data_IF_211072802416
#
_entry.id   IF_211072802416
#
_cell.length_a   1.000
_cell.length_b   1.000
_cell.length_c   1.000
_cell.angle_alpha   90.00
_cell.angle_beta   90.00
_cell.angle_gamma   90.00
#
_symmetry.space_group_name_H-M   'P 1'
#
loop_
_entity.id
_entity.type
_entity.pdbx_description
1 polymer ?
#
# COMPACT_ATOMS: atom_id res chain seq x y z
N UNK A 1 -14.69 3.79 -9.06
CA UNK A 1 -14.38 4.83 -9.44
C UNK A 1 -14.57 5.23 -10.82
N UNK A 2 -13.90 4.55 -12.24
CA UNK A 2 -13.68 4.97 -13.26
C UNK A 2 -14.81 4.84 -13.76
N UNK A 3 -15.62 3.84 -13.57
CA UNK A 3 -16.77 3.86 -14.53
C UNK A 3 -17.95 4.81 -14.18
N UNK A 4 -17.93 4.95 -12.94
CA UNK A 4 -19.07 5.64 -12.21
C UNK A 4 -18.24 7.08 -12.61
N UNK A 5 -17.24 7.40 -12.52
CA UNK A 5 -16.46 8.81 -13.68
C UNK A 5 -17.41 9.11 -15.38
N UNK A 6 -16.82 8.01 -16.10
CA UNK A 6 -17.71 8.09 -17.44
C UNK A 6 -19.24 7.95 -17.48
N UNK A 7 -20.01 7.61 -16.33
CA UNK A 7 -21.62 7.52 -15.83
C UNK A 7 -21.72 8.95 -15.47
N UNK A 8 -21.00 9.88 -15.23
CA UNK A 8 -21.85 11.07 -14.54
C UNK A 8 -21.90 10.84 -12.61
N UNK A 9 -21.87 9.65 -11.98
CA UNK A 9 -22.58 9.60 -11.02
C UNK A 9 -21.04 9.78 -9.99
N UNK A 10 -21.54 11.35 -9.51
CA UNK A 10 -20.59 11.86 -9.08
C UNK A 10 -20.31 10.95 -7.25
N UNK A 11 -21.08 10.52 -6.56
CA UNK A 11 -21.23 9.68 -5.49
C UNK A 11 -20.50 8.62 -5.45
N UNK A 12 -21.19 7.80 -6.45
CA UNK A 12 -20.38 6.69 -6.29
C UNK A 12 -18.78 6.49 -6.87
N UNK A 13 -18.04 7.85 -7.92
CA UNK A 13 -16.81 8.28 -7.88
C UNK A 13 -16.41 8.43 -6.96
N UNK A 14 -16.73 8.91 -5.39
CA UNK A 14 -16.27 9.62 -4.19
C UNK A 14 -16.12 8.54 -3.73
N UNK A 15 -17.44 7.98 -2.92
CA UNK A 15 -17.31 6.94 -2.64
C UNK A 15 -16.12 5.64 -2.69
N UNK A 16 -15.80 4.86 -3.58
CA UNK A 16 -15.49 4.29 -4.21
C UNK A 16 -13.76 4.26 -4.32
N UNK A 17 -13.36 5.53 -4.85
CA UNK A 17 -11.86 6.00 -4.26
C UNK A 17 -11.88 6.35 -3.25
N UNK A 18 -12.46 7.08 -2.29
CA UNK A 18 -12.70 6.71 -0.76
C UNK A 18 -12.15 4.96 -0.16
N UNK A 19 -12.73 4.35 -1.27
CA UNK A 19 -12.45 2.90 -0.39
C UNK A 19 -11.12 2.67 -0.76
N UNK A 20 -10.70 3.14 -2.42
CA UNK A 20 -9.51 2.74 -2.56
C UNK A 20 -8.58 3.14 -1.94
N UNK A 21 -8.22 4.64 -1.78
CA UNK A 21 -7.38 4.82 -0.57
C UNK A 21 -7.15 4.49 0.48
N UNK A 22 -8.76 4.46 1.38
CA UNK A 22 -8.39 3.66 2.55
C UNK A 22 -8.27 2.37 2.54
N UNK A 23 -7.55 1.63 1.47
CA UNK A 23 -7.87 -0.04 1.78
C UNK A 23 -5.94 0.18 1.48
N UNK A 24 -5.36 1.06 0.69
CA UNK A 24 -3.72 1.32 0.09
C UNK A 24 -3.35 2.41 1.60
N UNK A 25 -4.18 3.04 2.63
CA UNK A 25 -3.97 3.48 4.52
C UNK A 25 -4.09 1.94 5.06
N UNK A 26 -4.43 0.68 4.71
CA UNK A 26 -4.75 -0.26 5.24
C UNK A 26 -3.36 -1.34 5.20
N UNK A 27 -3.09 -1.31 4.18
CA UNK A 27 -2.09 -2.04 3.20
C UNK A 27 -0.65 -1.20 4.23
N UNK A 28 -0.53 -0.19 4.06
CA UNK A 28 0.40 0.46 4.64
C UNK A 28 0.61 0.09 5.60
N UNK A 29 -0.12 0.02 6.96
CA UNK A 29 0.12 -0.09 8.20
C UNK A 29 -0.30 -1.63 8.70
N UNK A 30 -0.87 -2.59 7.70
CA UNK A 30 -0.10 -4.06 7.85
C UNK A 30 0.82 -4.00 7.10
N UNK A 31 1.74 -3.70 6.64
CA UNK A 31 2.97 -3.58 6.08
C UNK A 31 4.07 -2.83 6.97
N UNK A 32 3.71 -1.90 7.99
CA UNK A 32 4.23 -1.40 9.02
C UNK A 32 4.53 -2.59 10.08
N UNK A 33 3.35 -3.00 10.27
CA UNK A 33 3.43 -4.00 11.22
C UNK A 33 4.09 -5.68 11.23
N UNK A 34 3.74 -5.38 10.11
CA UNK A 34 4.98 -6.94 9.61
C UNK A 34 6.51 -6.81 9.85
N UNK A 35 6.64 -5.21 9.36
CA UNK A 35 8.51 -5.08 9.46
C UNK A 35 8.97 -4.35 11.44
N UNK A 36 7.63 -4.67 11.60
CA UNK A 36 7.85 -4.41 13.35
C UNK A 36 7.77 -5.95 13.75
N UNK A 37 6.65 -6.81 13.16
CA UNK A 37 6.60 -8.14 14.28
C UNK A 37 7.77 -9.60 13.22
N UNK A 38 8.45 -8.92 12.20
CA UNK A 38 9.48 -9.48 12.00
C UNK A 38 10.58 -10.18 12.56
N UNK A 39 10.61 -11.30 12.29
CA UNK A 39 12.28 -11.70 12.93
C UNK A 39 13.67 -11.69 12.46
N UNK A 40 13.65 -10.71 12.08
CA UNK A 40 14.71 -10.19 10.86
C UNK A 40 14.51 -8.81 10.73
N UNK A 41 15.92 -8.42 10.33
CA UNK A 41 15.79 -7.19 10.09
C UNK A 41 16.76 -6.71 8.58
N UNK A 42 16.89 -5.44 8.10
CA UNK A 42 17.82 -5.65 6.54
C UNK A 42 19.33 -5.65 7.03
N UNK A 43 19.78 -6.03 8.22
CA UNK A 43 21.04 -6.25 8.10
C UNK A 43 21.67 -7.90 8.04
N UNK A 44 20.36 -8.75 8.11
CA UNK A 44 20.52 -10.37 7.92
C UNK A 44 20.59 -10.84 6.74
N UNK A 45 21.99 -10.62 5.59
CA UNK A 45 22.50 -11.14 5.04
C UNK A 45 22.19 -10.93 3.25
N UNK A 46 21.50 -11.39 2.71
CA UNK A 46 21.11 -11.91 1.62
C UNK A 46 19.44 -11.78 1.39
N UNK A 47 19.37 -12.60 2.77
CA UNK A 47 17.54 -12.97 2.77
C UNK A 47 17.29 -11.23 3.27
N UNK A 48 17.67 -10.68 4.63
CA UNK A 48 17.31 -9.46 5.06
C UNK A 48 17.54 -8.53 4.05
N UNK A 49 18.53 -8.46 3.51
CA UNK A 49 18.70 -6.83 2.10
C UNK A 49 17.30 -7.08 1.48
N UNK A 50 17.14 -8.20 0.80
CA UNK A 50 16.20 -7.95 -0.72
C UNK A 50 14.72 -7.91 -0.40
N UNK A 51 13.95 -8.16 0.39
CA UNK A 51 12.71 -7.92 0.92
C UNK A 51 12.86 -6.44 1.74
N UNK A 52 13.20 -6.40 2.20
CA UNK A 52 13.05 -5.24 2.73
C UNK A 52 13.56 -3.64 2.03
N UNK A 53 14.63 -3.94 0.67
CA UNK A 53 14.68 -3.53 -0.02
C UNK A 53 13.46 -3.44 -1.32
N UNK A 54 12.96 -4.65 -1.84
CA UNK A 54 12.04 -5.03 -2.86
C UNK A 54 10.58 -4.24 -2.29
N UNK A 55 10.52 -5.09 -1.05
CA UNK A 55 8.90 -4.36 -0.27
C UNK A 55 8.79 -3.48 -0.03
N UNK A 56 10.11 -2.67 0.45
CA UNK A 56 10.13 -1.16 0.80
C UNK A 56 10.05 -0.23 0.01
N UNK A 57 11.06 -0.44 -1.40
CA UNK A 57 10.86 0.21 -2.75
C UNK A 57 9.32 -0.17 -3.00
N UNK A 58 7.89 -1.00 -3.16
CA UNK A 58 7.15 -1.33 -3.32
C UNK A 58 6.36 -0.53 -2.37
N UNK A 59 6.74 -0.18 -0.91
CA UNK A 59 5.59 0.34 0.24
C UNK A 59 5.77 1.67 -0.05
N UNK A 60 6.85 2.36 -0.81
CA UNK A 60 7.13 3.57 -1.48
C UNK A 60 6.11 3.95 -2.36
N UNK A 61 6.04 3.18 -3.02
CA UNK A 61 5.05 3.32 -4.84
C UNK A 61 3.84 3.42 -4.16
N UNK A 62 3.21 2.52 -2.63
CA UNK A 62 2.62 2.42 -2.71
C UNK A 62 1.64 3.57 -2.12
N UNK A 63 2.66 4.40 -1.23
CA UNK A 63 2.06 5.54 -0.37
C UNK A 63 2.20 6.71 -1.45
N UNK A 64 3.12 6.95 -2.84
CA UNK A 64 2.99 7.53 -3.63
C UNK A 64 1.48 7.56 -4.08
N UNK A 65 0.94 6.78 -4.36
CA UNK A 65 0.03 6.10 -5.31
C UNK A 65 -1.02 5.99 -4.37
N UNK A 66 -1.67 6.70 -3.44
CA UNK A 66 -2.63 6.17 -2.94
C UNK A 66 -3.29 7.55 -2.18
#
# INVERSE_FOLDING_TARGET
AHHSLIEGNRNHILQALFITIALGVYFTLLQASEYYEAPFTISDGVYGSTPFVATGFHGLHVIIGS
#
